data_IF_645466390552
#
_entry.id   IF_645466390552
#
_cell.length_a   1.000
_cell.length_b   1.000
_cell.length_c   1.000
_cell.angle_alpha   90.00
_cell.angle_beta   90.00
_cell.angle_gamma   90.00
#
_symmetry.space_group_name_H-M   'P 1'
#
loop_
_entity.id
_entity.type
_entity.pdbx_description
1 polymer ?
#
# COMPACT_ATOMS: atom_id res chain seq x y z
N UNK A 1 -3.01 -71.08 -0.64
CA UNK A 1 -4.16 -69.64 -0.89
C UNK A 1 -3.51 -68.85 0.00
N UNK A 2 -2.57 -68.38 -1.10
CA UNK A 2 -1.85 -67.21 -0.78
C UNK A 2 -2.08 -65.69 -1.14
N UNK A 3 -3.08 -64.69 0.03
CA UNK A 3 -3.85 -63.74 -0.44
C UNK A 3 -2.61 -62.35 -0.22
N UNK A 4 -2.53 -61.67 -1.36
CA UNK A 4 -2.17 -60.27 -1.65
C UNK A 4 -1.19 -59.86 -0.66
N UNK A 5 -0.22 -59.61 -0.87
CA UNK A 5 0.80 -58.35 -0.01
C UNK A 5 0.34 -57.11 -0.30
N UNK A 6 0.53 -56.39 0.87
CA UNK A 6 -0.17 -54.64 0.71
C UNK A 6 0.82 -53.73 -0.63
N UNK A 7 0.85 -53.15 -1.05
CA UNK A 7 1.24 -52.68 -2.13
C UNK A 7 0.50 -51.32 -2.58
N UNK A 8 -0.16 -50.55 -1.17
CA UNK A 8 -0.78 -49.21 -1.44
C UNK A 8 0.10 -48.23 -0.16
N UNK A 9 1.31 -48.60 0.74
CA UNK A 9 1.80 -47.44 1.32
C UNK A 9 2.49 -46.35 1.03
N UNK A 10 3.60 -46.43 -0.39
CA UNK A 10 4.26 -45.99 -0.85
C UNK A 10 3.88 -44.88 -1.52
N UNK A 11 2.26 -44.86 -1.88
CA UNK A 11 1.62 -44.30 -2.38
C UNK A 11 1.09 -42.72 -1.45
N UNK A 12 0.78 -43.22 -0.51
CA UNK A 12 0.44 -42.07 0.71
C UNK A 12 1.79 -41.24 1.47
N UNK A 13 2.96 -41.77 1.04
CA UNK A 13 4.14 -41.21 1.54
C UNK A 13 4.54 -40.22 0.77
N UNK A 14 4.86 -40.91 -0.46
CA UNK A 14 5.24 -39.78 -1.44
C UNK A 14 4.21 -38.40 -1.99
N UNK A 15 2.88 -38.54 -1.60
CA UNK A 15 2.32 -38.11 -1.57
C UNK A 15 2.27 -36.90 -1.04
N UNK A 16 1.85 -37.08 0.43
CA UNK A 16 2.25 -35.73 1.41
C UNK A 16 3.37 -35.12 1.19
N UNK A 17 4.00 -35.66 1.04
CA UNK A 17 5.78 -34.89 1.17
C UNK A 17 5.51 -33.67 -0.03
N UNK A 18 4.57 -33.80 -1.11
CA UNK A 18 4.52 -33.39 -2.18
C UNK A 18 3.47 -31.72 -1.63
N UNK A 19 2.21 -32.53 -1.04
CA UNK A 19 1.64 -31.09 -0.86
C UNK A 19 1.88 -30.51 0.92
N UNK A 20 2.75 -30.93 1.54
CA UNK A 20 3.70 -30.24 2.71
C UNK A 20 4.33 -29.12 1.64
N UNK A 21 5.37 -29.88 0.76
CA UNK A 21 5.76 -28.30 -0.09
C UNK A 21 5.71 -27.62 -0.38
N UNK A 22 4.53 -27.99 -1.25
CA UNK A 22 3.21 -27.05 -2.26
C UNK A 22 3.25 -25.92 -1.25
N UNK A 23 2.20 -26.31 0.14
CA UNK A 23 1.92 -24.92 1.40
C UNK A 23 3.14 -24.36 1.52
N UNK A 24 3.90 -24.68 1.69
CA UNK A 24 5.63 -23.91 2.40
C UNK A 24 6.40 -23.33 1.00
N UNK A 25 5.71 -23.28 0.14
CA UNK A 25 6.24 -22.74 -1.48
C UNK A 25 5.07 -21.31 -1.24
N UNK A 26 4.03 -22.00 -1.58
CA UNK A 26 3.07 -20.57 -1.24
C UNK A 26 3.12 -20.00 -0.21
N UNK A 27 3.11 -20.17 0.75
CA UNK A 27 3.43 -19.45 2.21
C UNK A 27 4.79 -18.25 1.94
N UNK A 28 5.80 -18.67 1.27
CA UNK A 28 7.10 -18.03 1.26
C UNK A 28 6.74 -16.80 -0.43
N UNK A 29 6.20 -17.41 -1.12
CA UNK A 29 6.08 -17.01 -2.12
C UNK A 29 4.89 -15.30 -1.84
N UNK A 30 4.26 -16.25 -1.09
CA UNK A 30 2.80 -14.54 -0.33
C UNK A 30 3.82 -13.59 0.41
N UNK A 31 4.39 -14.56 1.55
CA UNK A 31 5.27 -13.54 2.47
C UNK A 31 6.16 -12.60 1.57
N UNK A 32 6.85 -13.00 0.52
CA UNK A 32 7.84 -12.22 -0.78
C UNK A 32 7.29 -11.04 -1.57
N UNK A 33 5.89 -11.80 -1.70
CA UNK A 33 4.64 -10.53 -2.44
C UNK A 33 4.36 -9.32 -1.94
N UNK A 34 3.90 -9.63 -0.80
CA UNK A 34 3.27 -8.77 0.49
C UNK A 34 4.84 -8.04 0.53
N UNK A 35 5.74 -8.11 1.14
CA UNK A 35 6.71 -7.40 0.84
C UNK A 35 7.84 -6.35 0.20
N UNK A 36 7.31 -7.28 -1.18
CA UNK A 36 7.53 -6.37 -2.63
C UNK A 36 6.39 -5.63 -2.44
N UNK A 37 5.65 -5.70 -2.32
CA UNK A 37 4.23 -4.36 -2.72
C UNK A 37 4.44 -3.73 -1.71
N UNK A 38 4.33 -4.07 -0.29
CA UNK A 38 4.99 -2.47 0.80
C UNK A 38 6.05 -2.10 0.10
N UNK A 39 6.93 -2.93 -0.23
CA UNK A 39 8.34 -1.34 -0.64
C UNK A 39 8.12 -0.55 -2.03
N UNK A 40 7.12 -1.10 -2.74
CA UNK A 40 6.90 -0.71 -3.88
C UNK A 40 5.91 0.96 -3.28
N UNK A 41 4.73 0.29 -2.74
CA UNK A 41 4.02 1.18 -2.41
C UNK A 41 4.39 2.31 -1.32
N UNK A 42 4.70 1.61 -0.56
CA UNK A 42 5.41 3.06 0.01
C UNK A 42 6.59 4.02 -0.27
N UNK A 43 6.95 4.09 -1.55
CA UNK A 43 7.73 4.80 -2.35
C UNK A 43 6.78 5.80 -3.29
N UNK A 44 5.93 4.86 -3.93
CA UNK A 44 5.22 5.79 -4.77
C UNK A 44 4.25 7.18 -3.85
N UNK A 45 4.49 8.06 -3.62
CA UNK A 45 3.94 9.12 -2.95
C UNK A 45 3.90 9.88 -4.57
N UNK A 46 2.45 10.16 -4.41
CA UNK A 46 2.63 11.57 -5.27
C UNK A 46 3.53 13.01 -5.23
N UNK A 47 3.23 14.09 -5.94
CA UNK A 47 3.63 15.44 -5.42
C UNK A 47 3.03 16.05 -4.02
N UNK A 48 3.79 16.28 -3.40
CA UNK A 48 3.42 16.91 -2.29
C UNK A 48 2.28 17.72 -2.68
N UNK A 49 1.19 18.10 -2.08
CA UNK A 49 -0.07 18.69 -2.48
C UNK A 49 -1.31 18.26 -1.42
N UNK A 50 -2.38 19.23 -1.10
CA UNK A 50 -3.46 19.35 -0.29
C UNK A 50 -4.14 18.21 -0.82
N UNK A 51 -4.31 17.83 -1.88
CA UNK A 51 -4.56 16.55 -1.69
C UNK A 51 -4.56 15.30 -1.49
N UNK A 52 -4.92 15.01 -0.06
CA UNK A 52 -4.45 13.29 0.36
C UNK A 52 -4.64 12.55 -0.80
N UNK A 53 -3.52 12.36 -1.44
CA UNK A 53 -3.39 11.05 -2.39
C UNK A 53 -3.71 9.93 -1.32
N UNK A 54 -4.44 9.13 -1.60
CA UNK A 54 -4.95 7.76 -0.38
C UNK A 54 -3.78 7.31 -0.41
N UNK A 55 -2.69 6.40 0.37
CA UNK A 55 -1.95 5.52 0.01
C UNK A 55 -3.15 4.26 0.31
N UNK A 56 -4.15 4.08 -0.40
CA UNK A 56 -5.55 3.41 -0.43
C UNK A 56 -4.27 1.76 -0.13
N UNK A 57 -3.69 1.53 -1.11
CA UNK A 57 -2.90 0.33 -1.42
C UNK A 57 -1.91 0.15 -0.45
N UNK A 58 -1.26 0.74 0.29
CA UNK A 58 -0.54 0.70 1.32
C UNK A 58 -0.87 0.38 2.74
N UNK A 59 -2.20 1.57 2.88
CA UNK A 59 -2.84 1.25 3.85
C UNK A 59 -3.71 0.12 4.03
N UNK A 60 -4.30 -0.71 2.83
CA UNK A 60 -4.75 -1.98 2.82
C UNK A 60 -4.04 -3.38 3.05
N UNK A 61 -2.94 -2.91 2.85
CA UNK A 61 -1.98 -3.94 2.94
C UNK A 61 -1.63 -3.85 4.50
N UNK A 62 -1.30 -2.84 5.31
CA UNK A 62 -1.06 -2.71 6.87
C UNK A 62 -1.97 -2.83 7.69
N UNK A 63 -3.30 -2.65 6.88
CA UNK A 63 -4.45 -2.91 7.70
C UNK A 63 -4.55 -1.26 8.58
N UNK A 64 -4.09 0.10 8.71
CA UNK A 64 -4.56 1.40 8.53
C UNK A 64 -5.71 1.86 8.05
N UNK A 65 -6.85 1.27 6.60
CA UNK A 65 -7.61 1.48 6.26
C UNK A 65 -9.07 0.76 7.04
N UNK A 66 -8.55 -0.20 8.18
CA UNK A 66 -9.52 -0.91 8.85
C UNK A 66 -9.84 -0.07 10.44
N UNK A 67 -8.73 1.42 10.83
CA UNK A 67 -8.46 2.30 12.02
C UNK A 67 -9.43 3.65 11.53
N UNK A 68 -10.09 3.80 10.42
CA UNK A 68 -11.08 4.61 9.77
C UNK A 68 -12.31 5.18 11.13
N UNK A 69 -11.60 6.02 11.85
CA UNK A 69 -12.65 6.80 12.47
C UNK A 69 -13.86 7.67 12.21
N UNK A 70 -14.98 8.50 12.95
CA UNK A 70 -15.83 9.05 12.58
C UNK A 70 -15.24 10.47 12.41
N UNK A 71 -14.37 10.77 13.37
CA UNK A 71 -13.34 12.18 13.82
C UNK A 71 -12.32 12.13 12.18
N UNK A 72 -12.03 11.43 11.47
CA UNK A 72 -11.50 11.51 10.05
C UNK A 72 -12.23 11.79 8.86
N UNK A 73 -13.59 11.13 8.75
CA UNK A 73 -14.53 12.28 8.35
C UNK A 73 -14.64 13.48 8.04
N UNK A 74 -15.11 14.19 9.36
CA UNK A 74 -14.94 15.69 10.02
C UNK A 74 -13.54 16.25 9.71
N UNK A 75 -12.36 15.48 9.81
CA UNK A 75 -11.24 16.41 9.70
C UNK A 75 -10.76 16.67 8.17
N UNK A 76 -11.35 16.30 7.28
CA UNK A 76 -10.73 16.42 5.89
C UNK A 76 -10.11 17.74 5.39
N UNK A 77 -8.94 17.32 5.34
CA UNK A 77 -8.18 18.75 5.03
C UNK A 77 -8.94 19.65 4.00
N UNK A 78 -9.63 19.01 2.51
CA UNK A 78 -10.16 19.45 1.67
C UNK A 78 -11.48 20.32 2.46
N UNK A 79 -12.50 20.17 3.17
CA UNK A 79 -13.35 20.87 3.61
C UNK A 79 -13.10 21.77 4.78
N UNK A 80 -12.02 22.37 4.81
CA UNK A 80 -11.28 23.44 6.01
C UNK A 80 -11.51 24.80 4.82
N UNK A 81 -12.03 25.33 4.98
CA UNK A 81 -12.18 26.83 5.31
C UNK A 81 -10.97 27.26 4.80
N UNK A 82 -9.75 27.23 4.90
CA UNK A 82 -8.33 27.67 4.45
C UNK A 82 -7.96 26.76 3.62
N UNK A 83 -8.31 25.39 2.84
CA UNK A 83 -8.00 24.70 1.42
C UNK A 83 -7.64 25.66 0.62
N UNK A 84 -6.47 25.56 0.33
CA UNK A 84 -6.01 25.95 -0.89
C UNK A 84 -5.83 24.93 -1.87
N UNK A 85 -6.05 24.06 -3.13
CA UNK A 85 -5.74 22.99 -3.47
C UNK A 85 -4.19 23.31 -3.96
N UNK A 86 -3.15 22.52 -4.15
CA UNK A 86 -1.66 22.92 -4.46
C UNK A 86 -1.53 23.05 -5.71
N UNK A 87 -1.33 24.44 -6.27
CA UNK A 87 -1.21 24.16 -7.63
C UNK A 87 0.06 23.42 -8.54
N UNK A 88 -0.31 22.23 -8.83
CA UNK A 88 0.27 20.99 -9.35
C UNK A 88 0.77 21.48 -10.66
N UNK A 89 0.72 22.42 -11.55
CA UNK A 89 1.60 22.78 -12.40
C UNK A 89 2.75 23.66 -12.28
N UNK A 90 3.04 24.28 -11.42
CA UNK A 90 3.57 24.97 -10.88
C UNK A 90 4.56 24.17 -9.21
N UNK A 91 3.68 23.26 -8.37
CA UNK A 91 4.77 22.34 -8.07
C UNK A 91 5.68 21.29 -8.62
N UNK A 92 5.26 20.79 -10.01
CA UNK A 92 5.63 20.24 -11.02
C UNK A 92 7.41 20.82 -11.42
N UNK A 93 6.56 21.92 -11.95
CA UNK A 93 8.32 23.01 -12.52
C UNK A 93 9.34 23.13 -11.41
N UNK A 94 9.07 23.25 -10.33
CA UNK A 94 9.73 23.34 -9.36
C UNK A 94 10.57 22.13 -9.06
N UNK A 95 9.94 20.95 -9.12
CA UNK A 95 10.58 19.95 -9.10
C UNK A 95 11.31 19.24 -10.26
N UNK A 96 11.28 19.57 -11.21
CA UNK A 96 11.81 19.70 -12.62
C UNK A 96 12.97 20.65 -12.78
N UNK A 97 12.89 21.74 -11.95
CA UNK A 97 13.79 22.83 -11.97
C UNK A 97 13.59 23.58 -13.04
N UNK A 98 12.54 23.66 -13.75
CA UNK A 98 11.45 24.33 -14.47
C UNK A 98 11.48 26.38 -14.31
N UNK A 99 10.99 26.36 -13.06
CA UNK A 99 10.89 27.20 -12.13
C UNK A 99 11.44 27.34 -10.94
N UNK A 100 11.42 28.61 -10.05
CA UNK A 100 12.18 28.98 -8.92
C UNK A 100 11.24 29.24 -7.96
N UNK A 101 11.26 28.91 -6.60
CA UNK A 101 10.31 29.55 -5.81
C UNK A 101 8.94 28.21 -5.06
N UNK A 102 8.47 28.93 -3.72
CA UNK A 102 8.09 27.86 -3.06
C UNK A 102 6.52 27.30 -4.06
N UNK A 103 6.53 26.37 -3.49
CA UNK A 103 4.99 25.46 -4.18
C UNK A 103 4.51 26.07 -3.82
N UNK A 104 3.77 26.36 -2.77
CA UNK A 104 2.31 27.61 -2.19
C UNK A 104 2.99 28.71 -1.78
N UNK A 105 2.15 29.97 -1.77
CA UNK A 105 2.37 31.06 -1.26
C UNK A 105 2.33 31.05 -0.15
N UNK A 106 2.96 32.00 1.21
CA UNK A 106 2.40 31.72 2.15
C UNK A 106 0.88 32.60 2.25
N UNK A 107 0.14 32.18 3.65
CA UNK A 107 -1.30 32.69 3.76
C UNK A 107 -0.51 34.13 4.72
N UNK A 108 -0.81 35.21 4.14
CA UNK A 108 -1.30 36.22 4.39
C UNK A 108 -2.52 36.39 5.49
N UNK A 109 -2.17 36.27 6.50
CA UNK A 109 -3.66 36.58 7.98
C UNK A 109 -3.41 38.14 7.61
N UNK A 110 -4.00 38.84 6.94
CA UNK A 110 -5.12 39.75 6.95
C UNK A 110 -5.86 39.69 8.16
N UNK A 111 -5.47 39.74 8.89
CA UNK A 111 -6.37 40.39 10.05
C UNK A 111 -7.05 42.12 10.19
N UNK A 112 -8.39 42.02 9.79
CA UNK A 112 -8.83 43.03 10.10
C UNK A 112 -10.38 42.86 10.11
#
# INVERSE_FOLDING_TARGET
MLSGGDGDGWTRILGGEKEDGLGLYLRIAFNLRRDLDAQILSRFQRPPGTLPTSMLGFEALTGGLDDFTFEDYLNFPLDSETSRPPDMHRAMEVRLGISKGPVCPPLILSYT
#
